data_IF_967851264354
#
_entry.id   IF_967851264354
#
_cell.length_a   1.000
_cell.length_b   1.000
_cell.length_c   1.000
_cell.angle_alpha   90.00
_cell.angle_beta   90.00
_cell.angle_gamma   90.00
#
_symmetry.space_group_name_H-M   'P 1'
#
loop_
_entity.id
_entity.type
_entity.pdbx_description
1 polymer ?
#
# COMPACT_ATOMS: atom_id res chain seq x y z
N UNK A 1 36.33 -44.86 -23.57
CA UNK A 1 35.36 -43.47 -23.38
C UNK A 1 33.81 -44.44 -22.62
N UNK A 2 33.65 -44.03 -21.15
CA UNK A 2 31.66 -44.18 -21.02
C UNK A 2 31.23 -43.76 -22.17
N UNK A 3 30.15 -44.58 -21.72
CA UNK A 3 28.61 -44.09 -23.06
C UNK A 3 27.93 -42.84 -22.22
N UNK A 4 28.33 -41.78 -23.20
CA UNK A 4 27.18 -40.61 -22.91
C UNK A 4 25.88 -41.23 -22.06
N UNK A 5 25.67 -40.78 -21.16
CA UNK A 5 24.26 -41.19 -20.71
C UNK A 5 22.86 -40.55 -21.38
N UNK A 6 22.19 -41.72 -21.66
CA UNK A 6 20.93 -41.11 -22.25
C UNK A 6 20.15 -39.56 -21.84
N UNK A 7 20.37 -39.00 -23.10
CA UNK A 7 19.63 -37.60 -23.11
C UNK A 7 17.84 -38.25 -22.88
N UNK A 8 17.52 -36.89 -21.78
CA UNK A 8 16.70 -37.30 -21.42
C UNK A 8 15.13 -37.11 -22.58
N UNK A 9 14.22 -38.06 -22.54
CA UNK A 9 12.75 -37.98 -23.34
C UNK A 9 12.48 -36.36 -23.26
N UNK A 10 11.58 -36.25 -24.36
CA UNK A 10 10.89 -34.77 -24.51
C UNK A 10 9.45 -35.01 -23.25
N UNK A 11 8.98 -35.77 -22.89
CA UNK A 11 7.82 -36.30 -22.12
C UNK A 11 8.68 -35.96 -20.99
N UNK A 12 9.86 -36.51 -20.65
CA UNK A 12 10.34 -36.45 -19.22
C UNK A 12 11.09 -35.08 -18.73
N UNK A 13 11.28 -34.10 -19.88
CA UNK A 13 11.56 -32.82 -19.99
C UNK A 13 10.22 -32.42 -19.30
N UNK A 14 9.49 -32.53 -19.54
CA UNK A 14 7.90 -32.13 -19.80
C UNK A 14 7.32 -32.13 -18.23
N UNK A 15 7.68 -33.86 -18.01
CA UNK A 15 7.00 -34.25 -16.78
C UNK A 15 7.96 -33.70 -15.53
N UNK A 16 9.45 -33.52 -15.75
CA UNK A 16 10.12 -32.91 -14.81
C UNK A 16 9.99 -31.42 -14.38
N UNK A 17 9.62 -30.96 -15.59
CA UNK A 17 9.15 -29.24 -15.70
C UNK A 17 7.99 -29.20 -14.43
N UNK A 18 6.91 -29.72 -14.87
CA UNK A 18 5.57 -30.05 -14.29
C UNK A 18 5.52 -30.62 -12.71
N UNK A 19 6.99 -31.16 -11.89
CA UNK A 19 7.11 -31.72 -11.01
C UNK A 19 7.61 -30.31 -10.56
N UNK A 20 8.20 -29.65 -10.62
CA UNK A 20 9.06 -28.46 -10.03
C UNK A 20 7.98 -27.50 -10.08
N UNK A 21 7.41 -27.49 -11.11
CA UNK A 21 5.83 -25.94 -11.18
C UNK A 21 4.95 -26.44 -9.93
N UNK A 22 4.83 -27.46 -9.89
CA UNK A 22 3.94 -28.12 -8.80
C UNK A 22 4.82 -27.89 -7.47
N UNK A 23 5.70 -27.77 -7.37
CA UNK A 23 6.28 -27.65 -6.09
C UNK A 23 7.01 -26.15 -5.71
N UNK A 24 7.06 -25.57 -6.85
CA UNK A 24 7.31 -24.12 -6.29
C UNK A 24 5.82 -23.41 -6.10
N UNK A 25 5.00 -24.06 -6.86
CA UNK A 25 3.39 -23.20 -6.15
C UNK A 25 3.13 -23.93 -4.72
N UNK A 26 3.54 -24.93 -4.39
CA UNK A 26 3.37 -25.27 -2.89
C UNK A 26 4.26 -24.56 -2.25
N UNK A 27 5.20 -24.36 -2.37
CA UNK A 27 6.19 -23.49 -1.28
C UNK A 27 5.50 -22.12 -1.50
N UNK A 28 5.30 -21.39 -2.50
CA UNK A 28 4.28 -20.24 -2.67
C UNK A 28 3.07 -19.50 -2.01
N UNK A 29 2.53 -20.68 -1.88
CA UNK A 29 1.18 -21.11 -1.78
C UNK A 29 1.34 -21.25 0.29
N UNK A 30 2.52 -22.10 0.65
CA UNK A 30 3.00 -21.73 2.01
C UNK A 30 3.34 -20.33 2.63
N UNK A 31 4.04 -19.82 2.22
CA UNK A 31 4.52 -18.40 1.92
C UNK A 31 3.66 -17.28 2.33
N UNK A 32 2.31 -17.84 1.11
CA UNK A 32 1.52 -16.61 1.31
C UNK A 32 0.63 -17.07 2.18
N UNK A 33 0.56 -18.40 2.92
CA UNK A 33 0.00 -18.20 4.03
C UNK A 33 0.80 -18.27 5.36
N UNK A 34 2.02 -18.03 5.67
CA UNK A 34 2.94 -17.22 6.55
C UNK A 34 3.16 -16.15 6.73
N UNK A 35 2.94 -15.35 5.29
CA UNK A 35 2.96 -13.66 5.11
C UNK A 35 1.77 -12.85 5.86
N UNK A 36 0.34 -13.82 6.13
CA UNK A 36 -0.81 -13.42 6.61
C UNK A 36 -0.81 -12.24 7.49
N UNK A 37 -1.24 -10.93 8.07
CA UNK A 37 -1.09 -10.39 9.13
C UNK A 37 -1.66 -11.16 10.39
N UNK A 38 -3.12 -12.22 10.55
CA UNK A 38 -3.34 -12.76 11.11
C UNK A 38 -2.64 -14.26 11.80
N UNK A 39 -1.75 -14.42 11.58
CA UNK A 39 -1.11 -15.94 11.48
C UNK A 39 -0.41 -15.42 12.53
N UNK A 40 -1.07 -16.75 13.84
CA UNK A 40 -0.17 -16.41 14.74
C UNK A 40 1.42 -16.63 14.85
N UNK A 41 2.42 -15.66 15.32
CA UNK A 41 3.49 -15.90 15.30
C UNK A 41 3.87 -16.84 15.29
N UNK A 42 4.67 -17.46 14.21
CA UNK A 42 5.06 -18.95 14.17
C UNK A 42 6.25 -19.28 15.33
N UNK A 43 6.19 -19.80 16.22
CA UNK A 43 7.41 -20.54 17.40
C UNK A 43 7.93 -20.75 16.28
N UNK A 44 8.85 -19.97 15.74
CA UNK A 44 10.03 -20.54 14.94
C UNK A 44 11.19 -20.39 15.92
N UNK A 45 11.71 -21.71 16.10
CA UNK A 45 13.16 -22.01 16.81
C UNK A 45 13.81 -20.71 16.59
N UNK A 46 14.56 -20.53 17.75
CA UNK A 46 14.68 -18.99 17.81
C UNK A 46 16.80 -19.98 16.70
N UNK A 47 16.54 -19.50 15.98
CA UNK A 47 17.65 -19.39 14.82
C UNK A 47 18.41 -18.29 15.36
N UNK A 48 19.06 -18.42 16.15
CA UNK A 48 20.38 -17.16 16.33
C UNK A 48 20.30 -15.86 15.74
N UNK A 49 20.01 -15.35 16.67
CA UNK A 49 19.93 -13.61 15.96
C UNK A 49 21.24 -13.82 15.75
N UNK A 50 21.80 -13.44 14.17
CA UNK A 50 22.70 -13.34 13.58
C UNK A 50 23.15 -11.85 14.40
N UNK A 51 24.58 -12.14 14.85
CA UNK A 51 24.97 -10.79 15.42
C UNK A 51 24.99 -9.83 13.44
N UNK A 52 24.24 -9.23 13.67
CA UNK A 52 24.18 -7.94 12.47
C UNK A 52 23.46 -8.60 11.27
N UNK A 53 22.33 -8.98 11.14
CA UNK A 53 21.54 -9.41 9.86
C UNK A 53 21.74 -7.98 8.91
N UNK A 54 21.55 -8.66 7.43
CA UNK A 54 21.60 -7.21 6.70
C UNK A 54 20.77 -7.08 6.67
N UNK A 55 20.70 -5.27 6.10
CA UNK A 55 19.45 -4.30 5.43
C UNK A 55 18.27 -5.31 5.07
N UNK A 56 17.37 -5.25 5.26
CA UNK A 56 16.26 -6.11 5.01
C UNK A 56 15.98 -5.44 3.61
N UNK A 57 15.80 -4.02 3.54
CA UNK A 57 14.96 -3.14 2.24
C UNK A 57 16.35 -3.66 1.34
N UNK A 58 17.92 -3.11 1.31
CA UNK A 58 18.66 -4.08 0.56
C UNK A 58 18.92 -5.37 -0.12
N UNK A 59 18.17 -6.53 0.62
CA UNK A 59 17.89 -7.76 0.38
C UNK A 59 17.12 -7.63 -0.76
N UNK A 60 15.78 -7.17 -0.43
CA UNK A 60 14.36 -7.32 -0.96
C UNK A 60 14.39 -6.22 -2.32
N UNK A 61 15.23 -5.25 -2.24
CA UNK A 61 15.41 -4.75 -3.50
C UNK A 61 16.32 -5.39 -4.38
N UNK A 62 17.55 -6.40 -4.04
CA UNK A 62 18.05 -6.58 -5.14
C UNK A 62 17.56 -8.44 -5.38
N UNK A 63 16.75 -8.71 -4.61
CA UNK A 63 16.12 -9.86 -4.36
C UNK A 63 15.08 -9.76 -6.04
N UNK A 64 14.33 -8.72 -5.48
CA UNK A 64 12.83 -7.86 -6.23
C UNK A 64 13.86 -7.71 -7.70
N UNK A 65 14.85 -6.71 -8.15
CA UNK A 65 15.94 -6.96 -9.41
C UNK A 65 16.06 -8.26 -9.99
N UNK A 66 16.13 -9.17 -9.06
CA UNK A 66 16.83 -10.72 -9.99
C UNK A 66 15.21 -11.52 -10.32
N UNK A 67 14.37 -11.10 -9.18
CA UNK A 67 13.31 -11.56 -9.77
C UNK A 67 12.54 -11.28 -11.29
N UNK A 68 12.79 -9.68 -11.08
CA UNK A 68 12.35 -9.00 -12.61
C UNK A 68 13.17 -9.86 -14.29
N UNK A 69 14.51 -10.22 -13.24
CA UNK A 69 15.77 -10.63 -14.61
C UNK A 69 14.91 -11.72 -14.71
N UNK A 70 14.72 -13.31 -13.88
CA UNK A 70 14.69 -13.98 -14.10
C UNK A 70 13.08 -14.40 -14.76
N UNK A 71 11.71 -13.52 -14.41
CA UNK A 71 10.62 -13.32 -15.13
C UNK A 71 10.91 -12.94 -16.08
N UNK A 72 11.82 -12.33 -16.97
CA UNK A 72 11.91 -11.28 -18.14
C UNK A 72 12.23 -12.76 -18.91
N UNK A 73 13.08 -13.68 -18.27
CA UNK A 73 13.86 -14.80 -19.09
C UNK A 73 12.72 -16.09 -19.29
N UNK A 74 12.01 -16.39 -18.41
CA UNK A 74 10.92 -17.21 -17.83
C UNK A 74 9.71 -16.86 -19.42
N UNK A 75 9.43 -15.28 -19.46
CA UNK A 75 8.23 -15.47 -20.38
C UNK A 75 8.78 -14.91 -21.60
N UNK A 76 10.27 -14.98 -22.15
CA UNK A 76 10.70 -14.73 -23.14
C UNK A 76 10.70 -16.34 -24.02
N UNK A 77 11.12 -17.41 -22.75
CA UNK A 77 11.08 -18.78 -23.00
C UNK A 77 9.88 -19.44 -23.11
N UNK A 78 8.76 -18.97 -22.33
CA UNK A 78 7.36 -19.60 -22.35
C UNK A 78 6.67 -19.22 -24.08
N UNK A 79 7.46 -17.90 -24.64
CA UNK A 79 6.26 -17.45 -25.63
C UNK A 79 7.11 -17.90 -26.57
N UNK A 80 8.31 -17.88 -26.86
CA UNK A 80 9.37 -18.64 -28.19
C UNK A 80 8.85 -20.03 -28.39
N UNK A 81 8.94 -20.29 -29.42
CA UNK A 81 9.33 -21.29 -30.07
C UNK A 81 10.35 -22.21 -30.66
N UNK A 82 10.56 -22.77 -30.53
CA UNK A 82 9.65 -24.02 -29.99
C UNK A 82 9.78 -23.93 -28.30
N UNK A 83 8.58 -24.38 -27.90
CA UNK A 83 8.84 -24.30 -26.12
C UNK A 83 9.73 -25.43 -26.03
N UNK A 84 10.39 -25.02 -24.89
CA UNK A 84 12.27 -25.31 -24.15
C UNK A 84 11.74 -25.72 -22.87
N UNK A 85 11.32 -27.53 -22.28
CA UNK A 85 11.00 -27.62 -21.17
C UNK A 85 12.24 -27.42 -20.15
N UNK A 86 12.80 -27.80 -21.14
CA UNK A 86 14.51 -28.05 -19.68
C UNK A 86 15.16 -26.33 -19.61
N UNK A 87 15.20 -25.49 -20.46
CA UNK A 87 15.37 -24.33 -20.27
C UNK A 87 14.71 -23.75 -19.23
N UNK A 88 12.91 -23.75 -19.08
CA UNK A 88 12.09 -22.97 -18.12
C UNK A 88 12.74 -23.52 -16.81
N UNK A 89 12.91 -24.88 -16.73
CA UNK A 89 12.67 -25.90 -15.66
C UNK A 89 14.67 -25.17 -14.98
N UNK A 90 15.36 -24.73 -15.64
CA UNK A 90 16.30 -24.50 -15.31
C UNK A 90 16.71 -22.97 -14.57
N UNK A 91 15.58 -22.21 -15.40
CA UNK A 91 15.66 -20.62 -14.42
C UNK A 91 14.38 -20.91 -13.40
N UNK A 92 13.12 -21.49 -13.05
CA UNK A 92 12.63 -22.09 -12.38
C UNK A 92 13.34 -22.39 -11.23
N UNK A 93 14.12 -23.21 -11.20
CA UNK A 93 14.58 -24.19 -10.58
C UNK A 93 15.68 -22.94 -9.97
N UNK A 94 15.94 -22.00 -10.10
CA UNK A 94 16.97 -20.96 -9.94
C UNK A 94 16.68 -19.97 -9.17
N UNK A 95 15.14 -19.58 -9.45
CA UNK A 95 14.35 -18.56 -9.11
C UNK A 95 14.37 -18.93 -7.15
N UNK A 96 13.14 -20.75 -7.51
CA UNK A 96 12.83 -21.37 -6.47
C UNK A 96 13.88 -21.36 -5.45
N UNK A 97 15.06 -21.87 -5.61
CA UNK A 97 16.18 -21.88 -5.19
C UNK A 97 16.79 -21.00 -4.12
N UNK A 98 16.73 -19.49 -4.78
CA UNK A 98 17.68 -18.25 -4.64
C UNK A 98 16.39 -17.41 -4.06
N UNK A 99 15.94 -16.81 -5.06
CA UNK A 99 15.11 -15.60 -4.59
C UNK A 99 13.98 -15.61 -3.90
N UNK A 100 13.08 -17.08 -4.03
CA UNK A 100 11.95 -16.91 -3.48
C UNK A 100 12.28 -17.04 -1.88
N UNK A 101 13.04 -17.83 -1.48
CA UNK A 101 13.92 -17.78 0.02
C UNK A 101 14.01 -16.16 0.54
N UNK A 102 14.88 -15.77 -0.44
CA UNK A 102 15.36 -14.59 -0.19
C UNK A 102 14.50 -13.27 0.48
N UNK A 103 13.34 -13.33 -0.43
CA UNK A 103 12.15 -12.57 -0.17
C UNK A 103 11.70 -12.83 1.33
N UNK A 104 11.43 -14.00 1.47
CA UNK A 104 11.25 -13.99 2.85
C UNK A 104 11.69 -14.16 3.90
N UNK A 105 12.96 -14.03 4.04
CA UNK A 105 14.33 -13.71 4.48
C UNK A 105 14.23 -12.04 4.67
N UNK A 106 14.62 -11.64 3.36
CA UNK A 106 14.08 -10.04 4.05
C UNK A 106 12.98 -9.27 4.65
N UNK A 107 11.64 -10.36 4.65
CA UNK A 107 10.80 -9.82 4.93
C UNK A 107 10.63 -9.86 6.80
N UNK A 108 11.06 -11.51 6.90
CA UNK A 108 11.42 -11.93 8.27
C UNK A 108 12.53 -10.99 9.17
N UNK A 109 13.43 -10.59 8.77
CA UNK A 109 14.64 -9.90 9.36
C UNK A 109 13.72 -8.18 9.40
N UNK A 110 12.56 -8.04 8.31
CA UNK A 110 12.36 -7.00 8.82
C UNK A 110 11.32 -6.87 9.81
N UNK A 111 10.93 -7.32 10.31
CA UNK A 111 9.42 -8.30 11.45
C UNK A 111 10.27 -8.39 12.98
N UNK A 112 11.22 -9.41 12.39
CA UNK A 112 12.17 -9.12 13.76
C UNK A 112 13.12 -8.20 14.35
N UNK A 113 13.17 -7.30 14.08
CA UNK A 113 13.57 -6.01 14.19
C UNK A 113 12.74 -5.13 14.22
N UNK A 114 11.94 -5.24 14.50
CA UNK A 114 10.40 -4.35 14.50
C UNK A 114 10.43 -3.26 16.42
N UNK A 115 10.98 -2.12 16.13
CA UNK A 115 10.77 -1.55 17.66
C UNK A 115 12.25 -1.11 17.45
N UNK A 116 13.00 -2.15 17.39
CA UNK A 116 14.62 -1.66 17.53
C UNK A 116 15.02 -1.13 16.49
N UNK A 117 15.33 -1.51 15.08
CA UNK A 117 15.77 -0.67 13.90
C UNK A 117 14.47 -0.45 13.05
N UNK A 118 13.70 -0.78 12.41
CA UNK A 118 12.38 -1.03 12.29
C UNK A 118 11.18 -0.38 12.55
N UNK A 119 10.26 0.51 11.90
CA UNK A 119 9.13 0.51 12.52
C UNK A 119 8.16 -0.24 12.84
N UNK A 120 6.84 -0.75 13.50
CA UNK A 120 5.99 -1.48 13.01
C UNK A 120 5.04 -1.83 11.76
N UNK A 121 5.04 -0.40 11.17
CA UNK A 121 4.74 0.20 9.46
C UNK A 121 5.20 -0.26 8.44
N UNK A 122 6.75 0.02 8.86
CA UNK A 122 7.97 -0.43 7.70
C UNK A 122 7.56 -2.03 7.78
N UNK A 123 7.79 -2.92 8.63
CA UNK A 123 7.28 -3.97 8.75
C UNK A 123 6.32 -4.69 8.27
N UNK A 124 4.81 -4.11 8.75
CA UNK A 124 3.83 -3.97 7.33
C UNK A 124 3.65 -4.36 6.41
N UNK A 125 4.27 -3.04 5.72
CA UNK A 125 4.35 -2.56 4.33
C UNK A 125 5.03 -3.77 3.87
N UNK A 126 6.51 -3.87 4.23
CA UNK A 126 7.58 -5.00 4.06
C UNK A 126 6.89 -6.05 3.78
N UNK A 127 6.05 -7.03 4.39
CA UNK A 127 5.02 -7.98 4.61
C UNK A 127 4.27 -7.98 3.67
N UNK A 128 3.46 -6.90 3.52
CA UNK A 128 2.55 -6.86 2.51
C UNK A 128 2.63 -6.90 0.99
N UNK A 129 3.95 -6.03 0.57
CA UNK A 129 4.60 -6.01 -0.83
C UNK A 129 5.06 -7.70 -1.35
N UNK A 130 5.95 -7.61 -0.09
CA UNK A 130 6.42 -8.70 -0.39
C UNK A 130 5.38 -10.30 -0.83
N UNK A 131 4.48 -10.22 -0.02
CA UNK A 131 3.27 -11.08 0.20
C UNK A 131 2.43 -11.08 -1.52
N UNK A 132 2.23 -9.54 -1.97
CA UNK A 132 2.16 -8.68 -3.04
C UNK A 132 3.14 -10.17 -4.38
N UNK A 133 4.04 -9.86 -4.25
CA UNK A 133 5.16 -10.48 -4.98
C UNK A 133 4.96 -11.95 -5.00
N UNK A 134 4.74 -12.38 -4.15
CA UNK A 134 4.98 -13.81 -3.90
C UNK A 134 3.91 -14.58 -4.70
N UNK A 135 2.46 -13.85 -4.63
CA UNK A 135 1.13 -13.97 -5.03
C UNK A 135 1.13 -14.03 -6.29
N UNK A 136 1.79 -12.68 -6.95
CA UNK A 136 1.75 -12.67 -8.43
C UNK A 136 3.05 -13.75 -9.22
N UNK A 137 3.85 -14.07 -8.32
CA UNK A 137 5.00 -15.11 -8.75
C UNK A 137 4.16 -16.51 -8.92
N UNK A 138 3.49 -16.90 -8.08
CA UNK A 138 1.91 -17.78 -7.66
C UNK A 138 1.50 -17.79 -9.69
N UNK A 139 1.07 -16.43 -9.98
CA UNK A 139 -0.11 -16.64 -10.62
C UNK A 139 1.03 -17.35 -11.99
N UNK A 140 2.17 -16.49 -12.20
CA UNK A 140 3.62 -16.86 -12.90
C UNK A 140 3.57 -18.02 -13.33
N UNK A 141 3.69 -18.66 -12.52
CA UNK A 141 4.04 -19.81 -12.13
C UNK A 141 3.02 -20.66 -12.87
N UNK A 142 1.74 -20.71 -12.28
CA UNK A 142 0.08 -21.36 -12.80
C UNK A 142 0.46 -21.15 -14.55
N UNK A 143 0.61 -20.19 -15.45
CA UNK A 143 0.70 -19.98 -16.60
C UNK A 143 1.49 -20.84 -17.35
N UNK A 144 3.03 -20.87 -16.60
CA UNK A 144 4.04 -21.88 -17.13
C UNK A 144 3.68 -23.25 -17.24
N UNK A 145 2.77 -23.78 -16.06
CA UNK A 145 2.30 -25.05 -16.22
C UNK A 145 0.95 -25.44 -17.24
N UNK A 146 0.40 -24.18 -17.59
CA UNK A 146 -0.94 -24.07 -18.46
C UNK A 146 0.29 -24.12 -20.01
N UNK A 147 1.21 -23.75 -20.15
CA UNK A 147 1.77 -23.98 -21.46
C UNK A 147 2.74 -25.23 -21.35
N UNK A 148 3.32 -25.41 -20.11
CA UNK A 148 3.68 -27.13 -19.97
C UNK A 148 2.84 -27.91 -20.43
N UNK A 149 1.56 -27.97 -19.90
CA UNK A 149 0.85 -28.87 -20.42
C UNK A 149 -0.13 -28.96 -21.95
N UNK A 150 0.36 -28.00 -22.37
CA UNK A 150 -0.12 -27.81 -24.10
C UNK A 150 -1.72 -27.12 -23.58
N UNK A 151 -1.95 -26.56 -22.88
CA UNK A 151 -3.06 -25.63 -22.92
C UNK A 151 -2.79 -24.12 -22.94
N UNK A 152 -2.07 -23.87 -23.02
CA UNK A 152 -1.08 -22.77 -24.38
C UNK A 152 -1.64 -22.46 -25.32
N UNK A 153 -2.72 -22.41 -25.87
CA UNK A 153 -2.99 -22.61 -27.54
C UNK A 153 -2.31 -22.46 -28.41
N UNK A 154 -1.24 -22.45 -29.32
CA UNK A 154 -1.19 -22.09 -30.66
C UNK A 154 -2.66 -22.19 -31.04
N UNK A 155 -3.16 -20.94 -31.85
CA UNK A 155 -4.39 -21.30 -32.66
C UNK A 155 -5.68 -20.57 -32.59
N UNK A 156 -6.47 -20.56 -31.45
CA UNK A 156 -7.71 -20.47 -31.77
C UNK A 156 -8.25 -18.95 -30.91
N UNK A 157 -7.94 -17.53 -31.06
CA UNK A 157 -9.08 -16.55 -30.73
C UNK A 157 -7.88 -15.55 -31.35
N UNK A 158 -7.95 -15.23 -32.29
CA UNK A 158 -7.29 -13.83 -32.51
C UNK A 158 -7.36 -13.23 -34.14
N UNK A 159 -8.43 -13.59 -34.63
CA UNK A 159 -8.88 -13.09 -36.06
C UNK A 159 -9.96 -12.23 -35.89
N UNK A 160 -9.78 -11.37 -35.18
CA UNK A 160 -10.62 -9.86 -34.59
C UNK A 160 -9.92 -9.00 -34.45
N UNK A 161 -9.92 -7.82 -35.48
CA UNK A 161 -8.54 -6.36 -34.88
C UNK A 161 -9.55 -5.72 -34.09
N UNK A 162 -7.73 -5.54 -33.12
CA UNK A 162 -7.52 -4.24 -32.51
C UNK A 162 -6.30 -3.93 -33.07
N UNK A 163 -5.81 -3.02 -33.04
CA UNK A 163 -4.76 -2.55 -33.23
C UNK A 163 -3.79 -2.36 -31.72
N UNK A 164 -3.48 -3.04 -31.24
CA UNK A 164 -3.28 -2.42 -30.37
C UNK A 164 -1.99 -3.64 -29.47
N UNK A 165 -1.09 -3.56 -29.17
CA UNK A 165 -0.08 -4.64 -28.89
C UNK A 165 -0.09 -5.60 -27.62
N UNK A 166 -0.21 -6.99 -28.28
CA UNK A 166 -1.05 -8.28 -27.41
C UNK A 166 -0.71 -9.27 -27.74
N UNK A 167 0.99 -9.32 -27.66
CA UNK A 167 1.43 -11.06 -27.71
C UNK A 167 2.82 -11.42 -27.73
N UNK A 168 3.37 -10.52 -26.82
CA UNK A 168 5.62 -10.37 -26.39
C UNK A 168 5.49 -10.70 -25.08
N UNK A 169 4.42 -10.84 -24.29
CA UNK A 169 5.16 -11.80 -22.96
C UNK A 169 3.54 -12.41 -22.37
N UNK A 170 4.04 -12.91 -21.14
CA UNK A 170 3.10 -13.51 -20.30
C UNK A 170 2.39 -12.62 -19.84
N UNK A 171 0.73 -12.92 -19.66
CA UNK A 171 0.31 -11.85 -18.86
C UNK A 171 0.59 -11.49 -17.35
N UNK A 172 1.07 -12.03 -16.65
CA UNK A 172 1.25 -12.01 -15.52
C UNK A 172 2.92 -11.57 -15.36
N UNK A 173 3.51 -11.75 -16.32
CA UNK A 173 4.98 -10.64 -16.49
C UNK A 173 4.34 -9.46 -15.70
N UNK A 174 4.15 -8.24 -16.52
CA UNK A 174 3.46 -6.99 -16.19
C UNK A 174 3.44 -7.02 -14.70
N UNK A 175 2.67 -7.28 -14.00
CA UNK A 175 2.00 -7.62 -12.41
C UNK A 175 3.07 -8.13 -11.73
N UNK A 176 3.86 -9.12 -11.97
CA UNK A 176 4.94 -9.56 -11.36
C UNK A 176 5.91 -7.97 -11.09
N UNK A 177 6.41 -7.72 -12.40
CA UNK A 177 7.56 -6.43 -12.45
C UNK A 177 6.91 -5.22 -11.35
N UNK A 178 5.87 -4.86 -11.61
CA UNK A 178 4.63 -3.66 -10.68
C UNK A 178 4.89 -4.13 -9.44
N UNK A 179 4.65 -5.62 -8.56
CA UNK A 179 4.79 -5.51 -7.67
C UNK A 179 6.54 -5.47 -6.81
N UNK A 180 7.46 -6.43 -8.31
CA UNK A 180 8.64 -5.97 -7.69
C UNK A 180 9.01 -4.51 -7.61
N UNK A 181 8.59 -3.44 -8.44
CA UNK A 181 9.17 -2.16 -8.53
C UNK A 181 8.50 -1.85 -7.49
N UNK A 182 7.03 -1.91 -6.91
CA UNK A 182 6.81 -1.43 -5.60
C UNK A 182 7.82 -1.85 -4.76
N UNK A 183 8.22 -2.95 -4.50
CA UNK A 183 9.14 -3.62 -3.20
C UNK A 183 10.54 -3.13 -3.51
N UNK A 184 11.15 -2.58 -4.36
CA UNK A 184 12.18 -1.73 -4.56
C UNK A 184 11.78 -0.38 -3.91
N UNK A 185 10.83 0.14 -4.99
CA UNK A 185 10.48 1.78 -4.29
C UNK A 185 10.54 2.01 -2.41
N UNK A 186 10.57 0.57 -1.59
CA UNK A 186 10.88 1.28 -0.29
C UNK A 186 12.19 1.46 -0.08
N UNK A 187 13.20 1.18 -0.42
CA UNK A 187 14.49 0.98 -0.05
C UNK A 187 14.57 2.34 -0.49
N UNK A 188 14.45 3.20 -1.48
CA UNK A 188 14.14 4.56 -1.95
C UNK A 188 13.71 5.29 -1.10
N UNK A 189 12.53 4.98 -0.55
CA UNK A 189 11.67 5.91 0.07
C UNK A 189 12.28 6.12 1.85
N UNK A 190 12.35 4.45 2.10
CA UNK A 190 12.88 4.47 3.48
C UNK A 190 11.44 4.76 4.45
N UNK A 191 11.97 4.78 5.63
CA UNK A 191 10.79 5.31 6.89
C UNK A 191 9.94 6.51 6.62
N UNK A 192 11.10 7.52 6.13
CA UNK A 192 10.61 8.49 6.58
C UNK A 192 9.31 8.85 5.34
N UNK A 193 9.90 8.77 4.13
CA UNK A 193 9.15 8.77 2.82
C UNK A 193 7.73 7.61 2.94
N UNK A 194 8.11 6.42 3.74
CA UNK A 194 7.24 5.63 3.57
C UNK A 194 6.01 7.01 4.59
N UNK A 195 6.59 7.03 6.08
CA UNK A 195 5.39 8.09 7.06
C UNK A 195 4.65 9.27 6.20
N UNK A 196 5.51 9.95 5.41
CA UNK A 196 4.98 10.83 3.99
C UNK A 196 3.79 10.29 3.56
N UNK A 197 3.80 9.24 2.49
CA UNK A 197 2.78 8.60 1.39
C UNK A 197 1.85 8.48 2.49
N UNK A 198 1.97 8.14 3.46
CA UNK A 198 0.80 6.92 4.45
C UNK A 198 0.11 7.78 5.01
N UNK A 199 0.56 9.13 5.85
CA UNK A 199 -0.03 10.43 6.23
C UNK A 199 -0.66 11.23 4.93
N UNK A 200 0.19 11.28 3.99
CA UNK A 200 -0.72 11.97 2.94
C UNK A 200 -1.90 11.17 2.35
N UNK A 201 -1.92 9.90 2.28
CA UNK A 201 -2.84 8.93 1.75
C UNK A 201 -4.44 9.19 2.82
N UNK A 202 -4.09 9.25 4.36
CA UNK A 202 -4.81 9.29 5.47
C UNK A 202 -5.59 10.79 5.24
N UNK A 203 -4.99 11.68 4.88
CA UNK A 203 -5.24 13.06 4.67
C UNK A 203 -6.25 13.29 3.71
N UNK A 204 -5.83 12.86 2.47
CA UNK A 204 -6.31 13.30 1.00
C UNK A 204 -7.58 11.84 1.65
N UNK A 205 -7.97 11.04 1.89
CA UNK A 205 -9.29 10.37 2.21
C UNK A 205 -10.07 11.45 3.54
N UNK A 206 -10.05 12.13 4.51
CA UNK A 206 -10.14 12.89 5.39
C UNK A 206 -10.73 14.50 4.31
N UNK A 207 -10.14 14.55 2.93
CA UNK A 207 -10.24 16.18 2.41
C UNK A 207 -11.33 15.01 1.59
N UNK A 208 -11.40 14.34 0.49
CA UNK A 208 -12.15 13.69 0.18
C UNK A 208 -13.41 13.35 1.21
N UNK A 209 -14.20 13.08 2.69
CA UNK A 209 -14.57 13.36 2.79
C UNK A 209 -15.46 14.57 3.52
N UNK A 210 -14.73 15.23 3.45
CA UNK A 210 -14.73 17.03 3.74
C UNK A 210 -15.89 17.08 2.89
N UNK A 211 -15.31 16.97 1.30
CA UNK A 211 -16.02 17.25 -0.07
C UNK A 211 -17.30 16.81 -0.20
N UNK A 212 -17.50 15.71 0.09
CA UNK A 212 -18.71 14.69 0.20
C UNK A 212 -19.81 15.00 1.40
N UNK A 213 -19.07 15.55 2.39
CA UNK A 213 -20.35 16.37 3.96
C UNK A 213 -20.86 17.55 2.96
N UNK A 214 -19.93 17.95 2.12
CA UNK A 214 -20.51 19.79 1.85
C UNK A 214 -21.14 19.69 0.34
N UNK A 215 -21.09 18.59 -0.11
CA UNK A 215 -22.04 18.02 -1.50
C UNK A 215 -23.69 17.72 -0.91
N UNK A 216 -23.22 16.75 0.51
CA UNK A 216 -24.14 16.00 1.13
C UNK A 216 -25.15 17.76 1.42
N UNK A 217 -24.33 18.36 2.43
CA UNK A 217 -25.06 19.77 3.26
C UNK A 217 -25.86 20.72 2.55
N UNK A 218 -25.00 20.96 0.94
CA UNK A 218 -25.41 21.69 0.09
C UNK A 218 -26.48 21.26 -0.85
N UNK A 219 -26.73 20.10 -0.75
CA UNK A 219 -27.22 19.40 -2.09
C UNK A 219 -26.75 19.32 -3.29
N UNK A 220 -27.52 18.70 -4.32
CA UNK A 220 -26.30 18.48 -6.13
C UNK A 220 -26.57 19.23 -6.43
N UNK A 221 -26.85 21.07 -6.06
CA UNK A 221 -26.94 22.07 -6.38
C UNK A 221 -25.77 22.95 -6.73
N UNK A 222 -24.57 22.31 -6.70
CA UNK A 222 -23.55 22.86 -6.87
C UNK A 222 -23.19 23.31 -8.52
N UNK A 223 -23.75 24.46 -9.01
CA UNK A 223 -23.82 25.62 -9.75
C UNK A 223 -22.15 26.64 -8.47
N UNK A 224 -22.08 26.27 -7.64
CA UNK A 224 -21.39 27.10 -7.06
C UNK A 224 -19.74 26.35 -7.00
N UNK A 225 -19.36 26.68 -8.33
CA UNK A 225 -17.77 26.97 -8.76
C UNK A 225 -17.77 28.52 -7.86
N UNK A 226 -16.49 28.22 -7.23
CA UNK A 226 -16.07 29.27 -6.74
C UNK A 226 -15.92 30.30 -5.17
N UNK A 227 -16.13 29.45 -3.96
CA UNK A 227 -15.57 29.85 -2.78
C UNK A 227 -14.68 29.22 -2.06
N UNK A 228 -13.66 28.90 -2.20
CA UNK A 228 -12.31 28.84 -1.47
C UNK A 228 -11.16 29.10 -2.56
N UNK A 229 -11.46 31.02 -2.00
CA UNK A 229 -10.28 31.63 -2.24
C UNK A 229 -8.66 31.16 -1.85
N UNK A 230 -8.23 30.09 -1.57
CA UNK A 230 -6.74 29.46 -1.18
C UNK A 230 -6.52 28.42 -2.27
N UNK A 231 -7.23 28.17 -3.26
CA UNK A 231 -6.62 26.96 -4.23
C UNK A 231 -7.41 27.88 -5.58
N UNK A 232 -6.91 28.82 -6.55
CA UNK A 232 -7.26 28.84 -8.45
C UNK A 232 -6.92 28.51 -8.90
N UNK A 233 -7.39 28.07 -10.07
CA UNK A 233 -6.72 27.64 -11.57
C UNK A 233 -7.72 27.36 -12.21
N UNK A 234 -8.97 28.28 -12.68
CA UNK A 234 -8.91 28.86 -14.01
C UNK A 234 -9.92 27.95 -14.52
N UNK A 235 -11.35 28.66 -14.51
CA UNK A 235 -12.72 28.64 -16.17
C UNK A 235 -13.61 27.92 -15.99
N UNK A 236 -14.77 28.86 -16.12
CA UNK A 236 -16.05 29.14 -16.33
C UNK A 236 -16.75 27.65 -17.24
N UNK A 237 -17.81 27.13 -16.83
CA UNK A 237 -19.12 27.91 -16.56
C UNK A 237 -20.50 26.76 -17.79
N UNK A 238 -21.05 26.62 -17.66
CA UNK A 238 -22.58 26.64 -18.15
C UNK A 238 -23.94 26.14 -17.25
N UNK A 239 -24.67 27.13 -16.81
CA UNK A 239 -26.73 26.58 -16.49
C UNK A 239 -26.99 25.17 -17.04
N UNK A 240 -27.88 24.83 -16.48
CA UNK A 240 -28.43 23.85 -16.76
C UNK A 240 -29.98 23.45 -15.87
N UNK A 241 -30.67 24.58 -15.40
CA UNK A 241 -32.35 24.21 -15.13
C UNK A 241 -32.93 22.78 -14.71
N UNK A 242 -33.13 23.34 -13.16
CA UNK A 242 -34.47 23.40 -12.46
C UNK A 242 -35.86 21.86 -12.50
N UNK A 243 -34.72 20.89 -12.90
CA UNK A 243 -35.97 19.54 -12.59
C UNK A 243 -35.47 18.64 -11.56
N UNK A 244 -34.23 18.93 -11.14
CA UNK A 244 -33.76 17.83 -10.56
C UNK A 244 -33.86 18.18 -8.79
N UNK A 245 -34.74 19.20 -8.34
CA UNK A 245 -35.19 19.25 -7.21
C UNK A 245 -36.09 18.71 -6.63
N UNK A 246 -36.66 17.39 -7.43
CA UNK A 246 -37.51 16.60 -6.73
C UNK A 246 -37.29 14.93 -6.46
N UNK A 247 -36.04 14.62 -6.85
CA UNK A 247 -35.30 13.49 -6.70
C UNK A 247 -34.37 13.24 -5.71
N UNK A 248 -33.41 14.69 -5.77
CA UNK A 248 -32.09 15.33 -5.19
C UNK A 248 -31.99 14.74 -3.73
N UNK A 249 -33.41 15.55 -3.01
CA UNK A 249 -33.94 15.30 -1.51
C UNK A 249 -34.02 14.35 -0.77
N UNK A 250 -33.89 13.20 -1.07
CA UNK A 250 -34.11 11.80 -0.77
C UNK A 250 -32.26 11.61 0.23
N UNK A 251 -31.27 12.36 -0.84
CA UNK A 251 -29.75 12.57 -0.22
C UNK A 251 -29.39 13.84 0.16
N UNK A 252 -30.14 14.28 0.18
CA UNK A 252 -29.24 15.50 0.57
C UNK A 252 -29.57 16.06 2.55
N UNK A 253 -29.08 17.02 2.81
CA UNK A 253 -29.58 17.63 4.21
C UNK A 253 -30.89 17.95 4.34
N UNK A 254 -31.80 17.24 4.89
CA UNK A 254 -33.39 18.09 5.20
C UNK A 254 -33.34 19.81 5.32
N UNK A 255 -33.75 20.35 4.66
CA UNK A 255 -33.79 21.60 5.09
C UNK A 255 -34.85 22.67 6.12
N UNK A 256 -34.85 21.07 6.94
CA UNK A 256 -36.18 21.78 8.28
C UNK A 256 -35.47 21.52 9.73
N UNK A 257 -33.80 20.96 9.73
CA UNK A 257 -32.87 20.93 10.37
C UNK A 257 -31.86 22.08 10.60
N UNK A 258 -32.08 22.68 11.28
CA UNK A 258 -30.71 23.95 11.72
C UNK A 258 -29.73 23.24 12.19
N UNK A 259 -30.23 23.03 13.52
CA UNK A 259 -29.31 22.98 14.20
C UNK A 259 -27.83 21.56 13.57
N UNK A 260 -28.40 20.69 13.05
CA UNK A 260 -27.80 19.73 11.90
C UNK A 260 -26.78 20.51 11.25
N UNK A 261 -27.25 21.55 10.46
CA UNK A 261 -26.99 22.19 9.85
C UNK A 261 -25.78 22.84 10.22
N UNK A 262 -25.87 23.62 11.28
CA UNK A 262 -24.89 24.39 12.00
C UNK A 262 -23.78 23.16 12.50
N UNK A 263 -23.90 22.09 13.02
CA UNK A 263 -23.16 21.03 13.28
C UNK A 263 -22.18 20.21 11.81
N UNK A 264 -22.60 20.47 10.65
CA UNK A 264 -22.18 19.70 9.41
C UNK A 264 -20.96 21.19 9.12
N UNK A 265 -21.37 22.42 9.58
CA UNK A 265 -20.58 23.56 9.46
C UNK A 265 -19.48 23.86 10.08
N UNK A 266 -19.66 23.29 11.52
CA UNK A 266 -18.93 23.04 12.62
C UNK A 266 -17.81 21.79 12.41
N UNK A 267 -18.17 20.93 11.74
CA UNK A 267 -17.63 19.43 11.16
C UNK A 267 -16.39 19.68 10.45
N UNK A 268 -17.07 20.36 9.07
CA UNK A 268 -16.22 21.07 8.24
C UNK A 268 -15.04 21.98 8.76
N UNK A 269 -15.14 22.72 9.69
CA UNK A 269 -14.03 23.83 10.39
C UNK A 269 -13.46 23.22 10.86
N UNK A 270 -13.34 21.98 11.42
CA UNK A 270 -12.86 21.15 12.58
C UNK A 270 -12.21 20.39 11.37
N UNK A 271 -12.80 19.53 10.58
CA UNK A 271 -11.80 18.51 9.48
C UNK A 271 -10.76 18.85 8.80
N UNK A 272 -10.84 20.54 8.54
CA UNK A 272 -9.82 20.85 7.96
C UNK A 272 -9.11 21.47 8.26
N UNK A 273 -9.07 21.87 9.97
CA UNK A 273 -8.00 21.76 10.73
C UNK A 273 -7.14 20.36 11.02
N UNK A 274 -8.02 19.82 10.86
CA UNK A 274 -7.61 18.00 11.24
C UNK A 274 -6.35 18.22 9.82
N UNK A 275 -6.87 18.00 8.22
CA UNK A 275 -5.87 17.76 7.13
C UNK A 275 -5.16 18.73 7.20
N UNK A 276 -4.96 20.35 7.91
CA UNK A 276 -3.67 21.23 8.67
C UNK A 276 -2.86 20.16 8.99
N UNK A 277 -3.37 19.71 10.09
CA UNK A 277 -2.01 18.97 10.84
C UNK A 277 -1.59 18.20 10.69
N UNK A 278 -1.83 17.08 9.26
CA UNK A 278 -0.91 16.78 8.62
C UNK A 278 -0.39 16.90 7.82
N UNK A 279 -0.91 17.65 6.95
CA UNK A 279 -0.17 18.88 6.22
C UNK A 279 1.11 19.41 6.80
N UNK A 280 0.90 19.89 8.21
CA UNK A 280 1.97 20.43 8.90
C UNK A 280 2.80 19.34 9.19
N UNK A 281 2.16 17.91 9.82
CA UNK A 281 3.19 16.98 10.23
C UNK A 281 4.11 16.38 8.98
N UNK A 282 3.30 16.09 7.67
CA UNK A 282 3.98 15.37 6.77
C UNK A 282 5.53 16.74 6.56
N UNK A 283 5.26 17.96 6.33
CA UNK A 283 6.34 19.15 5.82
C UNK A 283 6.98 19.12 7.05
N UNK A 284 6.79 19.29 8.32
CA UNK A 284 7.93 19.77 9.43
C UNK A 284 8.37 18.25 10.27
N UNK A 285 7.63 17.10 10.33
CA UNK A 285 8.41 16.07 10.57
C UNK A 285 8.44 14.79 9.88
N UNK A 286 7.59 14.19 9.11
CA UNK A 286 7.96 13.12 8.44
C UNK A 286 9.22 13.18 7.21
N UNK A 287 8.68 14.68 6.39
CA UNK A 287 10.05 15.01 5.37
C UNK A 287 11.67 15.17 6.49
N UNK A 288 11.57 15.76 7.97
CA UNK A 288 12.58 16.01 8.51
C UNK A 288 13.74 14.55 9.09
N UNK A 289 12.97 13.45 8.76
CA UNK A 289 13.34 12.45 9.41
C UNK A 289 14.40 11.76 8.50
N UNK A 290 15.70 11.43 9.08
CA UNK A 290 16.85 11.87 8.32
C UNK A 290 16.80 10.31 7.60
N UNK A 291 17.49 9.96 6.31
CA UNK A 291 17.37 8.47 5.42
C UNK A 291 18.06 7.52 6.63
N UNK A 292 18.27 6.76 6.89
CA UNK A 292 19.20 5.68 7.73
C UNK A 292 19.98 5.39 6.57
N UNK A 293 21.43 5.73 6.46
CA UNK A 293 22.20 5.75 5.29
C UNK A 293 23.43 4.45 6.72
N UNK A 294 23.68 3.15 6.04
CA UNK A 294 24.51 2.40 6.76
C UNK A 294 24.45 1.68 7.86
N UNK A 295 22.90 1.24 8.08
CA UNK A 295 22.85 0.10 9.11
C UNK A 295 22.96 0.58 10.74
N UNK A 296 23.22 2.07 10.72
CA UNK A 296 22.82 3.12 11.99
C UNK A 296 21.49 2.99 12.60
N UNK A 297 21.26 1.86 13.62
CA UNK A 297 19.40 2.06 14.16
C UNK A 297 19.12 3.43 14.52
N UNK A 298 17.65 3.74 14.39
CA UNK A 298 17.52 4.42 15.05
C UNK A 298 17.49 4.58 16.25
N UNK A 299 17.02 5.69 17.43
CA UNK A 299 16.68 5.26 18.71
C UNK A 299 15.52 4.47 18.44
N UNK A 300 15.52 3.59 19.47
CA UNK A 300 14.28 2.34 19.76
C UNK A 300 13.04 3.96 19.89
N UNK A 301 13.24 4.68 20.84
CA UNK A 301 11.97 5.91 21.49
C UNK A 301 11.49 6.69 20.59
N UNK A 302 11.96 6.66 19.04
CA UNK A 302 11.90 7.24 17.80
C UNK A 302 10.78 6.86 17.44
N UNK A 303 11.20 4.97 17.29
CA UNK A 303 10.45 4.25 16.49
C UNK A 303 9.09 4.13 17.29
N UNK A 304 9.04 4.11 18.64
CA UNK A 304 7.80 3.71 19.01
C UNK A 304 6.96 5.26 19.00
N UNK A 305 7.54 5.86 19.24
CA UNK A 305 6.96 7.34 19.00
C UNK A 305 6.32 7.51 17.47
N UNK A 306 7.15 7.37 16.38
CA UNK A 306 6.68 7.14 14.93
C UNK A 306 5.24 6.30 14.82
N UNK A 307 5.33 4.52 15.72
CA UNK A 307 4.09 4.39 15.47
C UNK A 307 3.19 4.43 15.94
N UNK A 308 3.55 4.97 17.01
CA UNK A 308 2.53 5.65 18.00
C UNK A 308 1.48 6.64 17.23
N UNK A 309 2.72 7.38 16.26
CA UNK A 309 1.57 8.77 15.57
C UNK A 309 1.08 8.44 14.42
N UNK A 310 1.68 7.21 14.10
CA UNK A 310 1.32 6.52 13.06
C UNK A 310 -0.29 5.93 12.84
N UNK A 311 -0.36 5.46 14.46
CA UNK A 311 -1.39 4.23 14.67
C UNK A 311 -2.68 5.41 14.80
N UNK A 312 -2.47 6.50 15.68
CA UNK A 312 -3.39 7.59 15.84
C UNK A 312 -3.78 7.80 14.36
N UNK A 313 -2.85 8.48 13.52
CA UNK A 313 -3.31 9.21 12.50
C UNK A 313 -4.01 7.73 10.99
N UNK A 314 -3.94 6.17 11.53
CA UNK A 314 -4.50 5.88 10.74
C UNK A 314 -5.73 5.51 11.38
N UNK A 315 -6.02 5.97 12.60
CA UNK A 315 -7.28 6.04 13.05
C UNK A 315 -8.49 6.94 12.50
N UNK A 316 -8.28 8.02 12.34
CA UNK A 316 -8.65 9.18 11.97
C UNK A 316 -9.66 9.44 11.13
N UNK A 317 -9.39 8.81 9.76
CA UNK A 317 -10.10 8.55 8.87
C UNK A 317 -11.44 7.49 9.08
N UNK A 318 -11.20 6.77 9.34
CA UNK A 318 -11.87 5.56 9.97
C UNK A 318 -13.14 6.46 11.27
N UNK A 319 -12.79 6.99 12.11
CA UNK A 319 -13.55 8.16 12.62
C UNK A 319 -14.36 9.24 11.88
N UNK A 320 -13.57 9.44 11.08
CA UNK A 320 -14.39 10.46 9.60
C UNK A 320 -15.19 9.48 8.73
N UNK A 321 -15.19 8.47 8.93
CA UNK A 321 -15.83 7.82 7.86
C UNK A 321 -17.42 7.25 8.89
N UNK A 322 -17.42 7.23 10.55
CA UNK A 322 -18.30 6.99 11.81
C UNK A 322 -19.07 8.44 11.53
N UNK A 323 -18.55 9.76 11.55
CA UNK A 323 -18.86 10.52 11.69
C UNK A 323 -20.10 11.30 10.38
N UNK A 324 -19.36 10.37 9.14
CA UNK A 324 -19.93 10.95 8.05
C UNK A 324 -21.42 10.01 7.84
N UNK A 325 -21.02 8.85 8.66
CA UNK A 325 -22.45 7.77 8.77
C UNK A 325 -23.81 8.17 9.97
N UNK A 326 -23.00 9.02 10.77
CA UNK A 326 -23.64 9.52 12.04
C UNK A 326 -24.56 10.61 11.12
N UNK A 327 -24.22 11.69 10.32
CA UNK A 327 -24.71 13.07 9.63
C UNK A 327 -25.94 12.12 8.73
N UNK A 328 -25.60 10.88 7.80
CA UNK A 328 -26.59 10.74 7.29
C UNK A 328 -28.12 9.77 7.97
N UNK A 329 -27.49 9.14 9.17
CA UNK A 329 -28.54 8.68 10.69
C UNK A 329 -29.67 10.27 10.74
N UNK A 330 -28.68 11.35 10.48
CA UNK A 330 -29.57 12.73 11.10
C UNK A 330 -29.54 12.83 12.57
N UNK A 331 -28.59 11.57 13.39
CA UNK A 331 -28.65 11.43 14.76
C UNK A 331 -27.15 12.63 15.38
N UNK A 332 -27.62 13.63 15.87
CA UNK A 332 -26.68 15.23 16.56
C UNK A 332 -26.50 14.52 17.28
N UNK A 333 -26.68 13.60 18.05
CA UNK A 333 -26.08 13.79 19.66
C UNK A 333 -24.85 12.57 18.94
N UNK A 334 -24.61 11.54 18.41
CA UNK A 334 -23.76 10.54 18.04
C UNK A 334 -22.95 11.41 17.02
N UNK A 335 -23.57 12.61 16.40
CA UNK A 335 -22.47 13.82 15.51
C UNK A 335 -21.60 14.10 16.29
N UNK A 336 -22.07 14.95 17.26
CA UNK A 336 -21.22 16.08 18.34
C UNK A 336 -19.76 14.48 19.13
N UNK A 337 -20.74 13.57 19.39
CA UNK A 337 -19.62 12.56 20.02
C UNK A 337 -18.25 12.31 18.68
N UNK A 338 -18.76 11.91 18.13
CA UNK A 338 -17.99 11.13 16.95
C UNK A 338 -16.94 12.58 16.61
N UNK A 339 -17.32 13.78 16.22
CA UNK A 339 -16.96 14.75 15.63
C UNK A 339 -15.88 15.57 16.74
N UNK A 340 -16.09 15.24 18.16
CA UNK A 340 -15.20 15.35 19.70
C UNK A 340 -13.93 14.21 19.39
N UNK A 341 -14.42 12.62 19.02
CA UNK A 341 -13.73 11.83 19.00
C UNK A 341 -12.28 12.17 18.10
N UNK A 342 -12.88 12.83 16.69
CA UNK A 342 -11.73 13.11 15.53
C UNK A 342 -10.92 13.87 16.14
N UNK A 343 -11.25 14.90 16.48
CA UNK A 343 -10.53 16.07 17.32
C UNK A 343 -9.54 15.24 18.44
N UNK A 344 -9.66 14.89 19.41
CA UNK A 344 -9.22 14.41 20.37
C UNK A 344 -8.30 13.86 19.98
N UNK A 345 -8.33 12.48 18.66
CA UNK A 345 -7.13 11.82 18.41
C UNK A 345 -6.56 12.52 17.62
N UNK A 346 -6.72 13.76 16.31
CA UNK A 346 -6.01 15.13 16.35
C UNK A 346 -5.09 15.69 17.21
N UNK A 347 -5.52 16.12 18.30
CA UNK A 347 -4.86 16.48 19.19
C UNK A 347 -4.01 15.80 20.02
N UNK A 348 -4.01 14.09 20.19
CA UNK A 348 -3.38 13.04 20.86
C UNK A 348 -2.17 13.12 19.58
N UNK A 349 -2.49 13.15 18.48
CA UNK A 349 -1.51 13.06 17.00
C UNK A 349 -0.25 14.13 17.28
N UNK A 350 -1.02 15.16 17.90
CA UNK A 350 0.11 16.93 17.90
C UNK A 350 0.17 17.46 18.87
N UNK A 351 0.29 16.08 20.34
CA UNK A 351 0.79 15.64 21.03
C UNK A 351 1.96 15.20 21.03
N UNK A 352 1.83 13.79 20.47
CA UNK A 352 3.18 13.07 19.94
C UNK A 352 4.09 13.53 19.07
N UNK A 353 3.66 14.79 18.27
CA UNK A 353 4.51 15.53 17.24
C UNK A 353 4.84 16.80 18.43
N UNK A 354 4.87 16.99 19.46
CA UNK A 354 5.37 18.78 19.60
C UNK A 354 6.82 18.54 19.70
N UNK A 355 7.65 18.08 20.47
CA UNK A 355 8.92 18.33 19.78
C UNK A 355 9.47 17.41 19.02
N UNK A 356 10.61 17.79 18.25
CA UNK A 356 11.21 17.55 17.08
C UNK A 356 11.70 15.86 17.43
N UNK A 357 12.36 15.52 15.76
CA UNK A 357 12.79 14.29 16.20
C UNK A 357 14.38 14.12 17.27
N UNK A 358 14.51 14.93 17.51
CA UNK A 358 16.10 15.68 18.36
C UNK A 358 15.59 15.54 19.57
N UNK A 359 14.52 15.56 19.98
CA UNK A 359 13.60 16.05 21.00
C UNK A 359 13.48 17.53 21.18
N UNK A 360 13.80 18.36 20.55
CA UNK A 360 13.78 19.90 20.90
C UNK A 360 12.27 20.56 20.44
N UNK A 361 12.41 21.40 20.91
CA UNK A 361 11.51 22.79 20.55
C UNK A 361 12.06 23.53 19.31
N UNK A 362 10.67 23.73 18.17
CA UNK A 362 10.93 24.14 17.06
C UNK A 362 9.75 25.00 16.85
N UNK A 363 9.56 25.53 15.21
CA UNK A 363 8.45 26.54 14.74
C UNK A 363 7.09 25.61 15.03
N UNK A 364 7.39 24.37 14.80
CA UNK A 364 6.00 23.20 14.91
C UNK A 364 5.40 23.21 16.22
N UNK A 365 6.20 23.35 17.30
CA UNK A 365 5.92 23.04 18.50
C UNK A 365 5.08 24.44 18.94
N UNK A 366 5.24 25.43 18.67
CA UNK A 366 4.71 26.81 18.90
C UNK A 366 3.36 27.22 18.02
N UNK A 367 3.53 26.67 16.87
CA UNK A 367 2.33 26.09 15.67
C UNK A 367 1.29 25.36 16.34
N UNK A 368 1.61 23.56 16.89
CA UNK A 368 0.86 23.02 17.46
C UNK A 368 0.36 23.03 18.20
N UNK A 369 0.64 23.70 19.53
CA UNK A 369 0.13 24.84 20.39
C UNK A 369 -1.29 25.41 20.15
N UNK A 370 -1.11 26.38 19.33
CA UNK A 370 -2.02 27.83 18.39
C UNK A 370 -2.94 26.89 17.85
N UNK A 371 -2.43 25.83 17.22
CA UNK A 371 -3.51 24.58 16.39
C UNK A 371 -4.49 24.00 17.42
N UNK A 372 -3.88 23.51 18.75
CA UNK A 372 -4.30 22.57 19.72
C UNK A 372 -5.74 23.49 20.12
N UNK A 373 -5.34 24.84 20.54
CA UNK A 373 -5.80 26.01 20.87
C UNK A 373 -7.28 26.19 19.55
N UNK A 374 -7.48 26.16 18.90
CA UNK A 374 -7.76 26.71 17.92
C UNK A 374 -8.71 25.33 17.53
N UNK A 375 -8.33 24.47 17.45
CA UNK A 375 -9.42 22.76 17.13
C UNK A 375 -9.92 22.64 18.43
N UNK A 376 -10.05 23.06 19.72
CA UNK A 376 -10.45 22.72 21.03
C UNK A 376 -11.39 23.75 20.96
#
# INVERSE_FOLDING_TARGET
MPPKPPTPSAADQTASLQDLITATLTQLNTYTTLLNPTAPSPDLPDTATAVDPPNPLHLLRDTAKLIKAHVTKLSLLAINKPFTPSAVRKVLAELKATCIPALMSGSQICTLQQGAKWSEMMGREVQARTRRVVRELESLVRELGEINGGGGGGGSRRNGSVKGGGGDSLRSTGVVWESCDALIELETMGIGGLAVVKAGQYRDTIRDAIEELREWKEGEDLDSEGQDELLDEGDEGVDGDRFEDLFHAANSMPSDRPELRSLAEEADGKLKKVVLLYTAAIKRRFKTLKPLEGGEGRNEEEMKRLDQVMGVLDGIPHQVDELASCFYDLDEERVRKSLKGCVDEAAQAASLLERNWEDQEDEFTTWGGKWKEAIS
#
